data_IF_717089624315
#
_entry.id   IF_717089624315
#
_cell.length_a   1.000
_cell.length_b   1.000
_cell.length_c   1.000
_cell.angle_alpha   90.00
_cell.angle_beta   90.00
_cell.angle_gamma   90.00
#
_symmetry.space_group_name_H-M   'P 1'
#
loop_
_entity.id
_entity.type
_entity.pdbx_description
1 polymer ?
#
# COMPACT_ATOMS: atom_id res chain seq x y z
N UNK A 1 -43.94 -1.90 10.84
CA UNK A 1 -42.39 -2.80 10.40
C UNK A 1 -42.76 -3.00 9.27
N UNK A 2 -43.26 -3.10 8.29
CA UNK A 2 -43.70 -3.06 6.55
C UNK A 2 -43.57 -1.88 5.85
N UNK A 3 -44.12 -1.07 6.74
CA UNK A 3 -44.44 0.48 5.72
C UNK A 3 -42.71 0.43 5.35
N UNK A 4 -41.52 0.61 6.07
CA UNK A 4 -40.06 1.07 5.05
C UNK A 4 -38.73 -0.10 4.75
N UNK A 5 -40.04 -1.37 4.05
CA UNK A 5 -39.39 -1.71 3.01
C UNK A 5 -39.91 -1.55 1.61
N UNK A 6 -40.56 -1.14 1.81
CA UNK A 6 -41.47 -0.69 0.40
C UNK A 6 -40.81 0.70 -0.52
N UNK A 7 -40.30 1.40 0.40
CA UNK A 7 -39.86 2.71 -0.02
C UNK A 7 -38.27 2.57 -0.59
N UNK A 8 -37.55 1.62 0.33
CA UNK A 8 -35.90 1.45 -0.39
C UNK A 8 -35.90 0.85 -1.90
N UNK A 9 -37.04 -0.43 -2.27
CA UNK A 9 -37.31 -1.08 -3.10
C UNK A 9 -37.35 -0.01 -4.61
N UNK A 10 -38.90 0.90 -4.51
CA UNK A 10 -38.93 1.34 -5.15
C UNK A 10 -37.98 2.75 -5.79
N UNK A 11 -36.85 3.11 -4.33
CA UNK A 11 -36.30 4.42 -4.59
C UNK A 11 -34.64 3.31 -5.66
N UNK A 12 -34.39 2.26 -5.72
CA UNK A 12 -33.68 1.53 -6.41
C UNK A 12 -33.89 1.56 -7.73
N UNK A 13 -34.93 1.16 -7.99
CA UNK A 13 -35.65 0.57 -9.17
C UNK A 13 -35.80 1.72 -10.17
N UNK A 14 -36.10 3.38 -9.68
CA UNK A 14 -36.39 4.18 -9.85
C UNK A 14 -35.16 4.66 -10.14
N UNK A 15 -33.56 4.72 -9.42
CA UNK A 15 -32.50 5.09 -10.04
C UNK A 15 -32.03 4.01 -11.11
N UNK A 16 -32.05 2.46 -11.10
CA UNK A 16 -31.52 1.40 -12.10
C UNK A 16 -32.13 2.17 -13.37
N UNK A 17 -33.27 2.45 -13.54
CA UNK A 17 -34.16 3.06 -14.76
C UNK A 17 -33.50 4.22 -15.46
N UNK A 18 -33.11 4.97 -14.33
CA UNK A 18 -32.49 6.35 -14.67
C UNK A 18 -30.79 6.71 -15.51
N UNK A 19 -30.36 5.18 -15.23
CA UNK A 19 -28.99 5.47 -15.13
C UNK A 19 -28.46 4.24 -16.25
N UNK A 20 -29.49 3.12 -16.54
CA UNK A 20 -29.39 2.63 -18.48
C UNK A 20 -30.59 1.62 -18.29
N UNK A 21 -30.72 2.33 -19.50
CA UNK A 21 -32.18 1.49 -20.26
C UNK A 21 -32.74 0.39 -20.43
N UNK A 22 -31.29 -0.46 -20.28
CA UNK A 22 -31.15 -1.79 -20.61
C UNK A 22 -31.17 -2.67 -19.52
N UNK A 23 -30.57 -2.28 -18.15
CA UNK A 23 -31.24 -2.53 -16.74
C UNK A 23 -32.62 -3.55 -17.34
N UNK A 24 -32.59 -4.60 -17.51
CA UNK A 24 -33.70 -5.40 -16.80
C UNK A 24 -33.58 -6.15 -15.51
N UNK A 25 -34.69 -5.35 -14.55
CA UNK A 25 -34.78 -5.84 -13.18
C UNK A 25 -35.53 -7.08 -13.29
N UNK A 26 -34.79 -8.10 -13.36
CA UNK A 26 -35.58 -9.53 -12.69
C UNK A 26 -35.96 -9.83 -11.58
N UNK A 27 -36.86 -10.33 -11.34
CA UNK A 27 -37.93 -10.22 -9.79
C UNK A 27 -36.75 -11.21 -9.36
N UNK A 28 -35.89 -10.78 -8.53
CA UNK A 28 -34.97 -11.47 -7.22
C UNK A 28 -33.52 -10.74 -6.88
N UNK A 29 -33.73 -10.02 -5.65
CA UNK A 29 -33.01 -9.37 -5.09
C UNK A 29 -31.37 -10.20 -4.71
N UNK A 30 -31.51 -10.99 -4.70
CA UNK A 30 -30.10 -12.15 -4.82
C UNK A 30 -29.00 -11.73 -5.43
N UNK A 31 -28.76 -11.35 -6.45
CA UNK A 31 -27.76 -11.41 -7.50
C UNK A 31 -26.73 -9.94 -8.01
N UNK A 32 -27.41 -8.36 -7.17
CA UNK A 32 -26.62 -7.32 -7.87
C UNK A 32 -25.34 -7.64 -7.90
N UNK A 33 -24.64 -7.69 -8.30
CA UNK A 33 -23.10 -7.57 -8.11
C UNK A 33 -22.90 -6.36 -7.83
N UNK A 34 -21.97 -6.57 -6.60
CA UNK A 34 -21.50 -4.77 -6.61
C UNK A 34 -20.49 -3.89 -7.22
N UNK A 35 -19.86 -4.45 -8.37
CA UNK A 35 -19.47 -3.68 -9.08
C UNK A 35 -20.31 -2.98 -9.91
N UNK A 36 -21.29 -3.02 -10.66
CA UNK A 36 -22.37 -2.18 -11.17
C UNK A 36 -22.83 -1.04 -10.42
N UNK A 37 -22.66 -1.11 -9.32
CA UNK A 37 -22.98 0.09 -8.47
C UNK A 37 -21.82 1.33 -8.02
N UNK A 38 -20.96 1.02 -8.24
CA UNK A 38 -19.74 1.53 -7.76
C UNK A 38 -19.68 2.33 -9.18
N UNK A 39 -19.59 1.64 -10.20
CA UNK A 39 -19.91 2.44 -11.45
C UNK A 39 -20.72 3.80 -11.78
N UNK A 40 -21.91 3.42 -11.46
CA UNK A 40 -23.01 4.19 -11.68
C UNK A 40 -22.27 5.44 -10.65
N UNK A 41 -21.98 5.58 -9.89
CA UNK A 41 -21.77 6.56 -8.97
C UNK A 41 -20.23 7.27 -9.72
N UNK A 42 -19.64 6.78 -9.70
CA UNK A 42 -18.38 6.76 -10.81
C UNK A 42 -18.60 7.74 -12.12
N UNK A 43 -19.88 7.22 -12.66
CA UNK A 43 -20.32 7.59 -14.48
C UNK A 43 -21.22 9.33 -13.51
N UNK A 44 -21.22 9.09 -12.58
CA UNK A 44 -21.90 10.46 -12.06
C UNK A 44 -20.85 11.76 -11.88
N UNK A 45 -20.03 11.45 -11.44
CA UNK A 45 -18.28 12.22 -11.25
C UNK A 45 -17.75 12.88 -12.16
N UNK A 46 -18.05 12.32 -13.49
CA UNK A 46 -17.63 12.72 -14.85
C UNK A 46 -18.70 13.00 -15.87
N UNK A 47 -19.98 13.10 -15.22
CA UNK A 47 -20.60 13.89 -16.06
C UNK A 47 -21.09 15.43 -15.44
N UNK A 48 -20.89 15.81 -13.86
CA UNK A 48 -21.43 16.97 -13.44
C UNK A 48 -20.06 18.15 -13.61
N UNK A 49 -18.55 17.55 -13.64
CA UNK A 49 -17.41 18.21 -14.05
C UNK A 49 -17.02 19.81 -15.22
N UNK A 50 -18.72 19.91 -15.98
CA UNK A 50 -17.66 20.70 -17.39
C UNK A 50 -18.49 21.90 -16.78
N UNK A 51 -18.20 22.86 -15.69
CA UNK A 51 -18.03 24.06 -15.75
C UNK A 51 -17.50 25.20 -14.38
N UNK A 52 -16.86 25.95 -14.52
CA UNK A 52 -16.31 26.91 -13.63
C UNK A 52 -14.62 26.61 -12.99
N UNK A 53 -13.93 27.87 -13.45
CA UNK A 53 -13.08 27.71 -12.69
C UNK A 53 -13.32 28.38 -11.59
N UNK A 54 -12.62 28.13 -10.77
CA UNK A 54 -12.17 28.78 -9.14
C UNK A 54 -10.53 28.72 -8.68
N UNK A 55 -9.76 29.29 -9.15
CA UNK A 55 -8.71 29.40 -8.93
C UNK A 55 -8.64 29.59 -7.68
N UNK A 56 -8.85 28.95 -6.65
CA UNK A 56 -7.58 29.25 -5.05
C UNK A 56 -6.73 28.38 -4.80
N UNK A 57 -5.89 29.32 -4.79
CA UNK A 57 -4.28 28.94 -4.07
C UNK A 57 -4.14 27.90 -3.33
N UNK A 58 -3.39 26.62 -3.75
CA UNK A 58 -2.67 25.43 -3.49
C UNK A 58 -1.31 26.12 -3.73
N UNK A 59 -1.09 26.91 -2.42
CA UNK A 59 0.71 26.70 -2.50
C UNK A 59 1.22 25.72 -1.97
N UNK A 60 1.78 24.48 -3.23
CA UNK A 60 2.19 23.54 -3.02
C UNK A 60 3.69 24.07 -2.79
N UNK A 61 4.19 22.91 -2.34
CA UNK A 61 5.65 22.63 -2.05
C UNK A 61 6.25 22.85 -3.01
N UNK A 62 7.08 24.15 -2.60
CA UNK A 62 8.63 25.08 -3.28
C UNK A 62 9.58 23.59 -2.61
N UNK A 63 10.99 23.60 -3.66
CA UNK A 63 11.85 22.95 -2.62
C UNK A 63 12.57 23.38 -1.89
N UNK A 64 12.08 23.75 -0.70
CA UNK A 64 12.47 24.17 0.59
C UNK A 64 13.13 23.10 1.04
N UNK A 65 12.92 21.85 1.34
CA UNK A 65 13.82 20.81 1.69
C UNK A 65 15.32 20.55 1.25
N UNK A 66 15.79 21.45 0.99
CA UNK A 66 16.90 21.03 0.53
C UNK A 66 18.24 22.59 1.53
N UNK A 67 17.47 23.10 2.02
CA UNK A 67 18.30 24.23 3.12
C UNK A 67 18.29 24.10 4.41
N UNK A 68 18.33 22.86 4.93
CA UNK A 68 19.10 22.82 6.20
C UNK A 68 20.45 21.84 6.45
N UNK A 69 21.35 21.81 5.86
CA UNK A 69 22.32 21.33 5.67
C UNK A 69 23.46 22.37 6.52
N UNK A 70 23.84 22.63 8.01
CA UNK A 70 24.99 23.03 8.32
C UNK A 70 24.23 23.34 9.78
N UNK A 71 24.81 22.17 11.16
CA UNK A 71 24.71 22.16 12.15
C UNK A 71 25.18 20.91 12.14
N UNK A 72 26.49 20.38 12.00
CA UNK A 72 27.65 19.45 12.36
C UNK A 72 27.36 19.59 14.04
N UNK A 73 27.00 18.43 14.89
CA UNK A 73 27.22 18.43 16.45
C UNK A 73 27.15 16.39 16.67
N UNK A 74 28.32 16.06 17.03
CA UNK A 74 29.09 15.00 17.08
C UNK A 74 28.01 14.12 18.33
N UNK A 75 26.93 15.03 18.56
CA UNK A 75 26.37 14.34 19.79
C UNK A 75 24.67 14.08 19.17
N UNK A 76 24.51 13.80 17.78
CA UNK A 76 23.16 13.76 17.08
C UNK A 76 22.16 12.13 17.88
N UNK A 77 23.20 11.30 17.81
CA UNK A 77 22.56 9.75 17.83
C UNK A 77 22.00 9.54 19.40
N UNK A 78 22.53 10.34 20.56
CA UNK A 78 21.95 10.06 22.08
C UNK A 78 20.44 10.71 22.24
N UNK A 79 20.19 11.74 21.03
CA UNK A 79 18.81 12.54 21.04
C UNK A 79 17.85 12.24 20.29
N UNK A 80 18.22 11.33 19.10
CA UNK A 80 16.80 10.74 18.01
C UNK A 80 16.23 9.86 18.63
N UNK A 81 15.02 9.73 18.90
CA UNK A 81 14.16 9.00 19.13
C UNK A 81 13.66 8.67 17.45
N UNK A 82 13.79 6.94 17.20
CA UNK A 82 12.65 6.95 16.24
C UNK A 82 11.17 6.06 15.91
N UNK A 83 10.68 6.76 15.06
CA UNK A 83 9.08 6.05 14.87
C UNK A 83 9.13 5.54 13.63
N UNK A 84 8.56 3.98 14.21
CA UNK A 84 8.55 3.07 12.59
C UNK A 84 7.03 3.50 12.43
N UNK A 85 6.53 3.57 11.04
CA UNK A 85 4.99 4.13 10.53
C UNK A 85 5.22 2.49 9.70
N UNK A 86 3.96 2.22 10.11
CA UNK A 86 3.64 1.22 9.36
C UNK A 86 1.86 1.55 8.96
N UNK A 87 1.48 0.64 7.78
CA UNK A 87 -0.32 0.71 7.15
C UNK A 87 -0.87 0.65 8.25
N UNK A 88 -0.67 -0.40 9.09
CA UNK A 88 -1.09 -1.14 10.03
C UNK A 88 -2.62 -2.18 9.90
N UNK A 89 -3.05 -3.16 10.97
CA UNK A 89 -3.88 -3.96 10.44
C UNK A 89 -4.96 -3.59 11.59
N UNK A 90 -6.50 -4.81 11.25
CA UNK A 90 -7.27 -4.44 12.93
C UNK A 90 -7.04 -4.98 13.90
N UNK A 91 -8.03 -5.13 15.01
CA UNK A 91 -7.39 -4.96 16.20
C UNK A 91 -7.20 -6.90 16.72
N UNK A 92 -8.15 -7.58 16.02
CA UNK A 92 -8.66 -9.02 15.51
C UNK A 92 -9.32 -9.59 14.21
N UNK A 93 -9.11 -10.71 14.08
CA UNK A 93 -9.90 -10.66 12.69
C UNK A 93 -11.22 -10.84 13.36
N UNK A 94 -11.86 -10.91 13.92
CA UNK A 94 -13.26 -10.41 14.22
C UNK A 94 -14.33 -8.95 13.09
N UNK A 95 -15.69 -9.97 12.85
CA UNK A 95 -16.21 -8.80 11.86
C UNK A 95 -15.97 -7.39 12.46
N UNK A 96 -16.65 -7.15 13.68
CA UNK A 96 -16.72 -5.52 13.98
C UNK A 96 -15.09 -4.64 13.86
N UNK A 97 -14.03 -5.54 13.97
CA UNK A 97 -12.70 -4.89 14.17
C UNK A 97 -12.04 -5.07 12.86
N UNK A 98 -12.54 -5.43 12.07
CA UNK A 98 -12.23 -5.83 10.51
C UNK A 98 -13.20 -4.59 9.86
N UNK A 99 -14.19 -4.47 10.28
CA UNK A 99 -15.38 -3.53 9.95
C UNK A 99 -15.27 -1.77 10.02
N UNK A 100 -14.23 -1.59 11.74
CA UNK A 100 -13.61 -0.34 12.10
C UNK A 100 -12.33 -0.18 10.87
N UNK A 101 -11.50 -1.29 11.14
CA UNK A 101 -10.37 -0.71 10.50
C UNK A 101 -10.53 -0.37 8.47
N UNK A 102 -11.15 -1.43 8.33
CA UNK A 102 -11.90 -0.90 6.69
C UNK A 102 -12.23 0.39 6.76
N UNK A 103 -13.35 0.70 7.61
CA UNK A 103 -14.05 2.29 7.58
C UNK A 103 -13.19 2.88 7.80
N UNK A 104 -11.90 3.17 8.56
CA UNK A 104 -11.15 3.89 9.00
C UNK A 104 -10.50 4.42 7.53
N UNK A 105 -10.23 2.58 6.74
CA UNK A 105 -8.72 2.91 5.96
C UNK A 105 -9.54 3.56 4.70
N UNK A 106 -10.53 3.01 4.15
CA UNK A 106 -11.19 2.71 2.96
C UNK A 106 -12.02 4.30 2.95
N UNK A 107 -12.14 4.92 4.25
CA UNK A 107 -12.71 6.71 3.93
C UNK A 107 -11.75 7.79 4.04
N UNK A 108 -10.11 7.13 3.82
CA UNK A 108 -9.29 8.43 3.51
C UNK A 108 -9.30 8.89 2.54
N UNK A 109 -9.42 9.88 1.94
CA UNK A 109 -9.54 10.43 0.22
C UNK A 109 -8.15 10.14 -0.64
N UNK A 110 -6.92 9.91 -0.08
CA UNK A 110 -6.17 9.08 -0.24
C UNK A 110 -5.95 7.41 -0.88
N UNK A 111 -7.21 7.12 -0.33
CA UNK A 111 -7.46 5.31 -0.90
C UNK A 111 -8.44 5.73 -1.69
N UNK A 112 -10.12 6.09 -1.29
CA UNK A 112 -11.17 6.19 -2.13
C UNK A 112 -10.89 7.93 -2.53
N UNK A 113 -10.37 8.92 -3.41
CA UNK A 113 -10.41 10.02 -4.10
C UNK A 113 -11.94 10.78 -4.40
N UNK A 114 -12.99 10.21 -3.81
CA UNK A 114 -14.28 10.73 -4.09
C UNK A 114 -14.76 12.16 -3.50
N UNK A 115 -15.71 12.87 -3.22
CA UNK A 115 -15.77 13.47 -2.97
C UNK A 115 -16.52 13.23 -1.29
N UNK A 116 -15.63 14.17 0.09
CA UNK A 116 -16.46 13.34 1.53
C UNK A 116 -17.47 12.85 1.84
N UNK A 117 -18.68 13.21 1.49
CA UNK A 117 -20.30 12.54 1.66
C UNK A 117 -20.30 11.64 0.64
N UNK A 118 -19.73 11.55 -0.85
CA UNK A 118 -19.55 10.19 -1.95
C UNK A 118 -19.54 9.04 -0.65
N UNK A 119 -17.92 9.57 -0.67
CA UNK A 119 -16.88 8.36 -0.09
C UNK A 119 -17.57 7.69 1.59
N UNK A 120 -18.04 8.74 2.20
CA UNK A 120 -18.52 8.35 3.28
C UNK A 120 -20.30 7.36 3.14
N UNK A 121 -20.77 7.90 2.26
CA UNK A 121 -22.07 6.80 1.92
C UNK A 121 -21.68 5.70 1.39
N UNK A 122 -20.70 5.60 0.47
CA UNK A 122 -19.92 4.14 -0.27
C UNK A 122 -19.46 3.63 0.29
N UNK A 123 -18.50 4.28 1.27
CA UNK A 123 -17.74 2.88 2.38
C UNK A 123 -18.55 2.40 3.32
N UNK A 124 -19.23 3.63 4.24
CA UNK A 124 -19.90 2.66 5.30
C UNK A 124 -21.39 2.32 4.74
N UNK A 125 -22.01 2.55 4.18
CA UNK A 125 -23.60 2.11 3.58
C UNK A 125 -23.31 1.11 2.48
N UNK A 126 -22.19 0.99 1.58
CA UNK A 126 -22.10 -0.31 1.03
C UNK A 126 -20.77 -0.83 0.58
N UNK A 127 -19.82 -0.73 1.21
CA UNK A 127 -18.14 -1.46 0.99
C UNK A 127 -18.49 -2.13 2.16
N UNK A 128 -18.61 -1.62 3.42
CA UNK A 128 -18.31 -2.04 4.85
C UNK A 128 -19.22 -3.23 5.04
N UNK A 129 -20.10 -2.83 4.74
CA UNK A 129 -21.57 -3.89 4.89
C UNK A 129 -21.50 -5.30 4.51
N UNK A 130 -20.76 -5.00 3.12
CA UNK A 130 -21.18 -6.29 2.21
C UNK A 130 -19.78 -7.38 2.50
N UNK A 131 -18.46 -6.26 2.56
CA UNK A 131 -17.34 -6.54 2.40
C UNK A 131 -17.00 -7.51 3.72
N UNK A 132 -17.35 -6.86 4.81
CA UNK A 132 -16.76 -7.11 6.27
C UNK A 132 -16.23 -8.65 6.53
N UNK A 133 -17.41 -9.46 6.42
CA UNK A 133 -17.30 -10.73 6.94
C UNK A 133 -16.40 -11.37 6.12
N UNK A 134 -16.31 -11.56 4.49
CA UNK A 134 -15.49 -12.03 4.02
C UNK A 134 -13.67 -11.58 4.17
N UNK A 135 -13.94 -10.35 3.77
CA UNK A 135 -12.73 -9.47 5.15
C UNK A 135 -12.24 -10.60 6.26
N UNK A 136 -12.93 -10.53 6.76
CA UNK A 136 -12.60 -11.61 8.41
C UNK A 136 -12.34 -12.46 7.87
N UNK A 137 -12.94 -13.20 6.91
CA UNK A 137 -12.16 -14.72 6.32
C UNK A 137 -11.06 -14.78 6.26
N UNK A 138 -10.76 -13.93 5.45
CA UNK A 138 -9.16 -13.55 4.55
C UNK A 138 -8.42 -13.24 6.11
N UNK A 139 -8.80 -12.01 6.87
CA UNK A 139 -7.52 -11.65 8.08
C UNK A 139 -7.43 -13.06 8.88
N UNK A 140 -8.39 -13.86 9.00
CA UNK A 140 -8.30 -15.16 9.78
C UNK A 140 -7.04 -16.28 10.04
N UNK A 141 -7.23 -16.28 8.10
CA UNK A 141 -5.90 -17.01 7.63
C UNK A 141 -4.55 -16.92 8.01
N UNK A 142 -4.42 -15.09 7.94
CA UNK A 142 -2.95 -14.96 8.28
C UNK A 142 -2.84 -14.22 10.33
N UNK A 143 -4.24 -14.79 10.89
CA UNK A 143 -4.10 -14.47 12.41
C UNK A 143 -2.93 -15.44 13.19
N UNK A 144 -2.19 -15.06 13.67
CA UNK A 144 -1.53 -15.44 14.25
C UNK A 144 -2.17 -15.99 15.98
N UNK A 145 -2.23 -16.83 16.43
CA UNK A 145 -3.42 -17.43 17.35
C UNK A 145 -1.75 -17.28 18.73
N UNK A 146 -0.96 -17.93 18.31
CA UNK A 146 0.31 -17.79 19.69
C UNK A 146 0.49 -16.37 20.47
N UNK A 147 0.69 -15.26 19.26
CA UNK A 147 1.28 -13.82 19.22
C UNK A 147 -0.82 -12.84 19.42
N UNK A 148 -1.63 -13.68 19.14
CA UNK A 148 -2.55 -12.83 19.38
C UNK A 148 -2.29 -11.42 18.10
N UNK A 149 -1.91 -11.53 17.09
CA UNK A 149 -1.49 -10.63 16.25
C UNK A 149 -1.12 -10.98 14.96
N UNK A 150 -1.54 -9.97 13.88
CA UNK A 150 -1.28 -9.67 12.42
C UNK A 150 0.57 -9.78 12.06
N UNK A 151 0.61 -11.04 11.17
CA UNK A 151 2.05 -10.63 11.33
C UNK A 151 2.72 -8.94 10.39
N UNK A 152 2.28 -8.35 10.18
CA UNK A 152 2.43 -7.13 10.31
C UNK A 152 2.70 -5.96 11.17
N UNK A 153 2.34 -6.56 12.28
CA UNK A 153 2.18 -5.73 13.55
C UNK A 153 3.05 -6.28 14.09
N UNK A 154 3.64 -8.14 14.55
CA UNK A 154 4.31 -8.56 14.88
C UNK A 154 5.70 -8.68 14.51
N UNK A 155 5.59 -8.35 12.89
CA UNK A 155 7.44 -8.06 12.54
C UNK A 155 7.61 -6.53 12.84
N UNK A 156 6.79 -5.85 12.70
CA UNK A 156 7.03 -4.00 12.75
C UNK A 156 7.63 -4.19 14.28
N UNK A 157 6.80 -4.23 15.26
CA UNK A 157 7.05 -4.66 16.50
C UNK A 157 8.96 -5.37 17.07
N UNK A 158 9.21 -6.53 16.65
CA UNK A 158 10.88 -7.30 15.98
C UNK A 158 11.34 -6.42 15.72
N UNK A 159 10.91 -5.76 14.63
CA UNK A 159 11.84 -4.74 13.45
C UNK A 159 12.36 -3.57 14.87
N UNK A 160 11.44 -2.77 15.75
CA UNK A 160 11.36 -1.82 16.56
C UNK A 160 12.31 -2.43 17.61
N UNK A 161 12.14 -3.52 18.20
CA UNK A 161 13.03 -4.47 19.17
C UNK A 161 14.38 -4.55 18.86
N UNK A 162 14.64 -5.23 17.39
CA UNK A 162 16.05 -5.24 17.32
C UNK A 162 16.84 -3.85 17.22
N UNK A 163 16.14 -3.07 16.33
CA UNK A 163 16.77 -1.34 16.44
C UNK A 163 16.74 -0.95 17.47
N UNK A 164 16.21 -1.10 18.53
CA UNK A 164 16.36 -0.85 20.29
C UNK A 164 17.69 -1.39 20.65
N UNK A 165 17.62 -2.47 20.63
CA UNK A 165 19.21 -2.88 21.12
C UNK A 165 20.80 -2.25 20.27
N UNK A 166 20.69 -1.84 18.92
CA UNK A 166 21.38 -0.76 19.16
C UNK A 166 21.71 0.78 19.82
N UNK A 167 20.68 0.76 21.17
CA UNK A 167 20.84 1.96 21.91
C UNK A 167 20.11 2.96 21.43
N UNK A 168 19.23 2.87 20.33
CA UNK A 168 18.02 4.02 20.04
C UNK A 168 16.76 3.31 20.94
N UNK A 169 16.47 5.01 20.51
CA UNK A 169 14.97 4.52 21.24
C UNK A 169 14.03 4.72 20.26
N UNK A 170 13.24 3.65 19.91
CA UNK A 170 12.38 2.98 19.16
C UNK A 170 11.03 3.21 19.39
N UNK A 171 10.21 3.95 18.64
CA UNK A 171 8.46 3.44 18.63
C UNK A 171 7.96 2.60 17.58
N UNK A 172 6.87 2.61 17.46
CA UNK A 172 5.90 1.74 16.42
C UNK A 172 4.59 2.91 16.53
N UNK A 173 4.06 3.02 15.24
CA UNK A 173 2.71 3.93 15.10
C UNK A 173 2.41 3.18 13.72
N UNK A 174 0.97 2.86 13.73
CA UNK A 174 0.46 2.55 12.48
C UNK A 174 -0.98 4.04 11.99
N UNK A 175 -0.54 4.05 10.59
CA UNK A 175 -1.78 5.00 9.89
C UNK A 175 -3.12 4.88 10.43
N UNK A 176 -3.11 3.37 10.69
CA UNK A 176 -4.99 2.67 11.09
C UNK A 176 -4.38 1.90 11.61
N UNK A 177 -5.52 1.59 12.51
CA UNK A 177 -5.59 0.79 13.53
C UNK A 177 -4.72 1.23 15.07
N UNK A 178 -4.07 0.18 15.71
CA UNK A 178 -3.16 0.46 17.03
C UNK A 178 -1.46 -0.33 17.04
N UNK A 179 -1.15 0.55 17.50
CA UNK A 179 -0.90 1.86 17.82
C UNK A 179 -1.05 2.81 17.32
N UNK A 180 -1.52 3.66 17.51
CA UNK A 180 -1.96 5.40 16.81
C UNK A 180 -0.98 6.20 17.36
N UNK A 181 -0.66 6.89 16.07
CA UNK A 181 0.27 7.69 16.21
C UNK A 181 -0.02 9.03 17.28
N UNK A 182 -1.06 9.52 17.46
CA UNK A 182 -1.19 10.52 18.39
C UNK A 182 -0.99 9.46 20.00
N UNK A 183 -1.40 8.34 19.72
CA UNK A 183 -1.15 8.01 21.18
C UNK A 183 0.72 7.78 21.73
N UNK A 184 0.91 7.06 20.36
CA UNK A 184 2.39 7.40 20.65
C UNK A 184 3.43 8.65 21.12
N UNK A 185 2.98 9.58 19.97
CA UNK A 185 3.62 10.95 19.84
C UNK A 185 3.31 11.73 21.80
N UNK A 186 1.99 11.25 22.34
CA UNK A 186 1.74 12.33 23.49
C UNK A 186 2.59 11.26 24.79
N UNK A 187 3.60 9.74 24.26
CA UNK A 187 3.81 9.32 25.15
C UNK A 187 5.61 9.62 25.23
N UNK A 188 6.32 10.37 23.85
CA UNK A 188 7.59 10.65 23.46
C UNK A 188 8.22 11.66 24.64
N UNK A 189 9.41 11.50 25.09
CA UNK A 189 10.17 12.23 25.69
C UNK A 189 10.44 13.80 25.00
N UNK A 190 10.20 14.54 26.25
CA UNK A 190 9.81 16.10 25.89
C UNK A 190 11.87 16.38 25.31
N UNK A 191 12.05 17.49 24.71
CA UNK A 191 13.50 17.84 24.27
C UNK A 191 14.64 16.93 23.47
N UNK A 192 13.87 15.99 22.63
CA UNK A 192 14.41 15.03 21.83
C UNK A 192 13.87 15.37 20.22
N UNK A 193 14.72 15.57 19.01
CA UNK A 193 13.85 14.94 18.01
C UNK A 193 14.00 13.87 17.65
N UNK A 194 12.49 13.41 16.67
CA UNK A 194 12.06 12.31 16.26
C UNK A 194 12.25 12.17 14.40
N UNK A 195 12.77 10.89 14.09
CA UNK A 195 12.54 10.19 13.10
C UNK A 195 11.96 9.81 12.79
N UNK A 196 10.97 10.15 11.65
CA UNK A 196 9.85 9.25 10.84
C UNK A 196 10.28 8.02 10.13
N UNK A 197 10.63 7.26 10.36
CA UNK A 197 10.61 5.77 9.55
C UNK A 197 9.68 5.46 8.86
N UNK A 198 8.94 5.78 8.06
CA UNK A 198 8.11 4.80 6.78
C UNK A 198 8.32 3.77 6.45
N UNK A 199 7.58 2.69 6.72
CA UNK A 199 8.43 1.28 6.57
C UNK A 199 7.65 1.16 5.21
N UNK A 200 7.37 1.99 3.94
CA UNK A 200 6.74 2.14 2.60
C UNK A 200 8.15 2.06 1.60
N UNK A 201 9.14 1.10 1.26
CA UNK A 201 10.27 1.66 0.48
C UNK A 201 9.79 2.37 -1.07
N UNK A 202 8.74 2.68 -1.15
CA UNK A 202 7.96 3.53 -2.30
C UNK A 202 7.01 4.17 -2.02
N UNK A 203 7.17 4.94 -3.14
CA UNK A 203 6.11 6.40 -3.01
C UNK A 203 4.68 5.92 -3.45
N UNK A 204 3.67 6.08 -2.70
CA UNK A 204 2.21 5.99 -2.94
C UNK A 204 1.25 6.71 -2.05
N UNK A 205 0.35 7.30 -3.07
CA UNK A 205 -0.70 8.36 -2.44
C UNK A 205 -1.27 7.60 -1.49
N UNK A 206 -1.46 6.28 -1.51
CA UNK A 206 -2.39 5.51 -0.56
C UNK A 206 -1.57 4.57 0.13
N UNK A 207 -0.52 4.86 0.58
CA UNK A 207 0.42 4.46 1.58
C UNK A 207 1.55 5.58 2.14
N UNK A 208 2.97 5.46 1.79
CA UNK A 208 3.55 6.06 1.91
C UNK A 208 3.15 7.98 2.62
N UNK A 209 2.62 8.40 1.21
CA UNK A 209 2.08 10.03 1.63
C UNK A 209 0.64 10.13 2.49
N UNK A 210 -0.49 8.96 2.74
CA UNK A 210 -1.00 9.24 3.49
C UNK A 210 -0.69 8.86 5.04
N UNK A 211 0.50 8.07 5.60
CA UNK A 211 1.22 7.72 6.80
C UNK A 211 1.52 8.92 7.43
N UNK A 212 2.34 9.43 6.15
CA UNK A 212 3.25 10.24 6.85
C UNK A 212 2.66 11.54 7.18
N UNK A 213 1.52 12.60 5.89
CA UNK A 213 1.05 13.30 5.80
C UNK A 213 0.04 13.32 7.48
N UNK A 214 -0.47 12.16 7.92
CA UNK A 214 -1.14 11.88 8.70
C UNK A 214 -0.68 12.13 9.95
N UNK A 215 0.92 11.82 9.82
CA UNK A 215 1.81 12.01 10.99
C UNK A 215 2.24 13.16 11.33
N UNK A 216 2.64 14.14 9.94
CA UNK A 216 3.25 15.15 10.21
C UNK A 216 2.07 15.76 11.08
N UNK A 217 0.78 16.02 10.21
CA UNK A 217 -0.61 16.35 11.10
C UNK A 217 -0.92 16.25 12.33
N UNK A 218 -0.64 15.18 13.49
CA UNK A 218 -0.54 15.06 14.92
C UNK A 218 0.34 15.82 15.10
N UNK A 219 1.38 15.40 14.65
CA UNK A 219 2.75 16.52 15.45
C UNK A 219 2.79 17.37 15.06
N UNK A 220 2.24 18.55 14.10
CA UNK A 220 1.53 19.15 14.55
C UNK A 220 0.52 19.84 15.50
N UNK A 221 -0.60 18.98 15.52
CA UNK A 221 -1.16 19.30 16.75
C UNK A 221 -0.84 18.67 18.10
N UNK A 222 -0.01 17.86 18.72
CA UNK A 222 -0.08 17.42 19.49
C UNK A 222 1.52 18.24 20.24
N UNK A 223 2.45 18.06 19.13
CA UNK A 223 3.69 18.76 19.64
C UNK A 223 4.55 19.75 18.71
N UNK A 224 3.59 20.93 18.72
CA UNK A 224 4.03 22.09 17.76
C UNK A 224 5.78 22.36 17.36
N UNK A 225 6.27 21.97 18.94
CA UNK A 225 7.84 22.02 19.09
C UNK A 225 8.82 20.88 19.04
N UNK A 226 8.21 20.11 18.51
CA UNK A 226 9.20 18.99 18.24
C UNK A 226 9.65 19.11 16.78
N UNK A 227 11.01 19.03 16.91
CA UNK A 227 11.59 18.95 15.76
C UNK A 227 11.76 17.47 15.41
N UNK A 228 11.13 17.17 14.12
CA UNK A 228 11.33 16.18 13.20
C UNK A 228 11.74 16.20 11.99
N UNK A 229 12.48 15.06 11.29
CA UNK A 229 12.65 14.37 10.00
C UNK A 229 11.66 13.16 9.27
N UNK A 230 11.81 13.20 8.26
CA UNK A 230 10.67 11.89 7.54
C UNK A 230 12.11 11.10 6.66
N UNK A 231 12.59 9.93 6.69
CA UNK A 231 13.10 8.99 5.51
C UNK A 231 12.23 9.13 4.60
N UNK A 232 12.47 9.47 3.24
CA UNK A 232 12.43 9.47 2.01
C UNK A 232 12.12 8.13 1.84
N UNK A 233 11.31 7.73 0.73
CA UNK A 233 11.59 6.24 0.28
C UNK A 233 12.69 5.24 -0.40
N UNK A 234 12.91 4.48 0.37
CA UNK A 234 14.01 3.74 0.22
C UNK A 234 14.38 2.91 -1.33
N UNK A 235 13.77 3.12 -2.38
CA UNK A 235 13.25 2.09 -3.14
C UNK A 235 14.50 1.36 -4.07
N UNK A 236 15.55 2.76 -3.94
CA UNK A 236 16.90 2.31 -4.67
C UNK A 236 18.07 2.41 -3.45
N UNK A 237 17.71 2.66 -2.51
CA UNK A 237 18.85 2.78 -1.53
C UNK A 237 19.86 1.36 -1.72
N UNK A 238 21.13 1.40 -1.81
CA UNK A 238 21.94 0.41 -2.04
C UNK A 238 21.82 -1.01 -0.75
N UNK A 239 21.90 -0.83 0.52
CA UNK A 239 21.23 -1.25 1.59
C UNK A 239 20.21 -2.08 1.66
N UNK A 240 19.05 -1.43 1.46
CA UNK A 240 17.59 -2.07 0.61
C UNK A 240 17.64 -3.38 -0.20
N UNK A 241 18.59 -3.16 -1.50
CA UNK A 241 18.56 -3.19 -2.73
C UNK A 241 19.16 -4.62 -2.35
N UNK A 242 20.15 -4.90 -1.74
CA UNK A 242 21.60 -5.60 -1.44
C UNK A 242 20.74 -6.60 -0.65
N UNK A 243 20.15 -6.43 0.97
CA UNK A 243 19.11 -7.15 1.91
C UNK A 243 17.93 -7.97 0.86
N UNK A 244 17.55 -7.23 0.12
CA UNK A 244 16.44 -8.14 -0.90
C UNK A 244 17.38 -9.11 -1.69
N UNK A 245 17.96 -8.86 -2.52
CA UNK A 245 18.93 -9.79 -3.52
C UNK A 245 19.20 -11.15 -2.46
N UNK A 246 19.83 -10.54 -1.55
CA UNK A 246 20.29 -11.95 -0.59
C UNK A 246 19.14 -12.34 0.42
N UNK A 247 18.23 -12.24 0.53
CA UNK A 247 16.74 -12.54 0.86
C UNK A 247 16.37 -13.53 -0.73
N UNK A 248 16.50 -13.24 -1.82
CA UNK A 248 16.29 -13.73 -2.96
C UNK A 248 16.95 -15.02 -3.26
N UNK A 249 18.50 -14.74 -3.21
CA UNK A 249 19.48 -15.47 -3.58
C UNK A 249 19.41 -17.18 -2.92
N UNK A 250 19.33 -17.62 -1.68
CA UNK A 250 18.91 -18.92 -1.29
C UNK A 250 17.89 -20.03 -2.01
N UNK A 251 16.89 -19.15 -3.11
CA UNK A 251 15.79 -19.93 -3.74
C UNK A 251 15.74 -20.20 -5.23
N UNK A 252 17.42 -19.52 -5.51
CA UNK A 252 17.71 -19.58 -6.86
C UNK A 252 18.53 -20.70 -7.14
N UNK A 253 18.53 -21.53 -6.11
CA UNK A 253 19.96 -22.89 -6.16
C UNK A 253 19.05 -23.98 -6.69
N UNK A 254 17.43 -23.66 -6.76
CA UNK A 254 16.92 -24.84 -7.19
C UNK A 254 16.19 -24.56 -8.88
N UNK A 255 15.96 -25.47 -9.92
CA UNK A 255 15.36 -24.63 -11.32
C UNK A 255 14.11 -24.11 -11.23
N UNK A 256 14.24 -22.55 -11.60
CA UNK A 256 13.12 -22.14 -12.03
C UNK A 256 13.07 -21.56 -13.23
N UNK A 257 11.65 -21.19 -14.35
CA UNK A 257 11.70 -20.61 -14.92
C UNK A 257 11.86 -19.22 -14.80
N UNK A 258 10.78 -18.47 -14.25
CA UNK A 258 10.95 -17.18 -13.81
C UNK A 258 11.07 -16.83 -12.17
N UNK A 259 11.62 -15.44 -12.31
CA UNK A 259 11.55 -14.59 -10.55
C UNK A 259 10.49 -13.48 -10.76
N UNK A 260 8.97 -13.74 -10.15
CA UNK A 260 8.32 -12.46 -10.04
C UNK A 260 8.32 -11.83 -9.10
N UNK A 261 8.36 -10.73 -9.78
CA UNK A 261 8.89 -9.53 -8.74
C UNK A 261 7.07 -8.81 -8.59
N UNK A 262 6.29 -9.16 -7.53
CA UNK A 262 4.67 -8.74 -7.15
C UNK A 262 4.98 -7.17 -6.73
N UNK A 263 4.41 -6.16 -7.20
CA UNK A 263 3.98 -4.94 -6.30
C UNK A 263 2.21 -4.94 -6.05
N UNK A 264 2.35 -3.92 -5.09
CA UNK A 264 1.37 -3.84 -4.88
C UNK A 264 0.27 -2.77 -6.15
N UNK A 265 -0.35 -3.07 -6.07
CA UNK A 265 -1.22 -2.06 -7.69
C UNK A 265 -1.74 -1.12 -7.10
N UNK A 266 -1.42 0.09 -8.14
CA UNK A 266 -2.31 1.28 -7.43
C UNK A 266 -3.34 1.63 -8.56
N UNK A 267 -4.38 2.48 -8.68
CA UNK A 267 -5.41 2.87 -9.77
C UNK A 267 -4.25 4.17 -10.38
N UNK A 268 -4.46 4.11 -11.91
CA UNK A 268 -3.82 4.91 -12.33
C UNK A 268 -3.74 6.25 -12.26
N UNK A 269 -5.11 6.57 -12.03
CA UNK A 269 -5.46 8.28 -11.43
C UNK A 269 -4.93 8.28 -10.82
N UNK A 270 -4.46 7.38 -9.49
CA UNK A 270 -3.52 8.20 -8.25
C UNK A 270 -2.34 8.03 -8.50
N UNK A 271 -1.37 7.35 -9.61
CA UNK A 271 -0.45 8.16 -10.83
C UNK A 271 -0.48 9.16 -11.24
N UNK A 272 -1.30 9.46 -12.13
CA UNK A 272 -1.73 10.61 -12.41
C UNK A 272 -2.05 11.91 -11.81
N UNK A 273 -2.12 11.70 -10.19
CA UNK A 273 -2.73 12.82 -9.54
C UNK A 273 -1.09 13.05 -8.86
N UNK A 274 -0.34 11.96 -8.79
CA UNK A 274 0.78 12.72 -7.78
C UNK A 274 1.79 13.22 -8.57
N UNK A 275 2.12 12.18 -10.45
CA UNK A 275 2.69 13.35 -11.07
C UNK A 275 2.58 14.21 -11.36
N UNK A 276 1.27 14.39 -11.77
CA UNK A 276 0.91 15.66 -12.73
C UNK A 276 0.37 16.73 -11.43
N UNK A 277 0.89 16.69 -10.35
CA UNK A 277 0.99 17.99 -9.39
C UNK A 277 2.46 18.11 -9.56
N UNK A 278 3.73 16.92 -9.91
CA UNK A 278 4.91 17.52 -9.85
C UNK A 278 5.38 18.70 -11.20
N UNK A 279 4.09 18.31 -12.08
CA UNK A 279 4.75 18.94 -13.69
C UNK A 279 3.45 19.24 -14.25
N UNK A 280 2.56 18.75 -14.25
CA UNK A 280 1.32 18.85 -15.42
C UNK A 280 1.42 18.20 -16.22
N UNK A 281 1.97 16.96 -16.54
CA UNK A 281 2.15 16.09 -17.70
C UNK A 281 1.24 15.01 -17.82
N UNK A 282 1.01 14.49 -18.49
CA UNK A 282 0.17 13.34 -18.70
C UNK A 282 1.67 12.07 -18.92
N UNK A 283 1.31 10.39 -18.26
CA UNK A 283 2.80 9.96 -18.24
C UNK A 283 2.41 9.47 -19.71
N UNK A 284 3.10 9.72 -20.56
CA UNK A 284 3.30 9.05 -21.97
C UNK A 284 4.13 7.79 -21.65
N UNK A 285 4.12 6.60 -22.21
CA UNK A 285 4.68 5.42 -22.53
C UNK A 285 6.20 5.86 -23.11
N UNK A 286 6.72 5.52 -22.12
CA UNK A 286 8.15 5.18 -21.65
C UNK A 286 8.90 6.59 -20.85
N UNK A 287 7.67 7.13 -19.99
CA UNK A 287 8.50 8.74 -18.85
C UNK A 287 9.24 8.13 -18.01
N UNK A 288 9.46 6.23 -17.36
CA UNK A 288 9.68 6.02 -16.27
C UNK A 288 11.92 5.97 -16.40
N UNK A 289 11.97 7.05 -16.72
CA UNK A 289 13.41 7.26 -16.66
C UNK A 289 14.38 8.00 -15.26
N UNK A 290 15.54 7.74 -15.43
CA UNK A 290 16.46 8.42 -14.11
C UNK A 290 15.90 9.97 -14.11
N UNK A 291 15.87 10.41 -15.55
CA UNK A 291 16.21 11.81 -16.03
C UNK A 291 14.62 12.30 -15.70
N UNK A 292 13.40 11.63 -15.83
CA UNK A 292 12.08 12.14 -15.09
C UNK A 292 11.94 12.88 -13.70
N UNK A 293 12.12 14.40 -13.79
CA UNK A 293 11.87 15.18 -12.66
C UNK A 293 10.67 14.58 -11.93
N UNK A 294 9.95 13.80 -11.78
CA UNK A 294 8.59 13.24 -11.24
C UNK A 294 9.31 11.75 -10.53
N UNK A 295 10.19 11.43 -10.75
CA UNK A 295 10.98 9.99 -9.93
C UNK A 295 10.77 9.63 -8.85
N UNK A 296 10.59 10.85 -7.95
CA UNK A 296 10.55 10.54 -6.27
C UNK A 296 9.24 10.93 -6.08
N UNK A 297 8.40 10.66 -6.98
CA UNK A 297 6.76 10.99 -6.64
C UNK A 297 6.07 9.72 -7.66
N UNK A 298 6.76 9.24 -8.44
CA UNK A 298 6.42 8.12 -9.69
C UNK A 298 6.14 6.98 -8.91
N UNK A 299 5.60 6.10 -8.52
CA UNK A 299 5.34 4.55 -8.32
C UNK A 299 5.80 3.83 -9.12
N UNK A 300 5.43 4.18 -10.05
CA UNK A 300 5.69 3.65 -11.35
C UNK A 300 7.20 3.29 -11.61
N UNK A 301 7.71 4.66 -11.92
CA UNK A 301 9.06 4.63 -12.06
C UNK A 301 9.72 3.65 -10.74
N UNK A 302 9.83 3.95 -9.63
CA UNK A 302 10.22 3.15 -8.36
C UNK A 302 10.33 1.90 -8.41
N UNK A 303 9.53 1.11 -8.77
CA UNK A 303 9.20 -0.19 -9.03
C UNK A 303 9.70 -0.59 -9.82
N UNK A 304 10.24 0.09 -10.88
CA UNK A 304 10.67 -0.87 -12.19
C UNK A 304 12.18 -0.75 -11.96
N UNK A 305 12.53 0.64 -10.99
CA UNK A 305 14.07 0.87 -10.56
C UNK A 305 14.41 -0.51 -9.47
N UNK A 306 13.40 -0.64 -9.06
CA UNK A 306 13.82 -1.45 -7.48
C UNK A 306 13.95 -3.02 -8.58
N UNK A 307 12.99 -3.27 -9.43
CA UNK A 307 12.98 -4.52 -10.62
C UNK A 307 15.08 -4.53 -11.06
N UNK A 308 14.95 -3.47 -11.46
CA UNK A 308 15.95 -3.60 -12.18
C UNK A 308 17.77 -3.82 -11.31
N UNK A 309 17.23 -3.49 -10.32
CA UNK A 309 18.52 -3.06 -9.44
C UNK A 309 18.47 -4.49 -8.68
N UNK A 310 17.80 -5.03 -8.49
CA UNK A 310 17.80 -6.73 -7.67
C UNK A 310 17.99 -7.30 -8.62
N UNK A 311 17.48 -7.28 -10.03
CA UNK A 311 18.18 -8.22 -11.28
C UNK A 311 19.40 -8.09 -11.27
N UNK A 312 19.49 -6.83 -11.50
CA UNK A 312 21.03 -6.80 -11.65
C UNK A 312 22.17 -7.35 -10.33
N UNK A 313 21.72 -7.14 -9.03
CA UNK A 313 22.54 -7.75 -8.06
C UNK A 313 22.69 -9.44 -7.87
N UNK A 314 21.21 -9.72 -8.38
CA UNK A 314 21.19 -11.65 -8.47
C UNK A 314 21.89 -11.92 -10.10
N UNK A 315 22.14 -10.70 -10.81
CA UNK A 315 23.31 -11.40 -11.83
C UNK A 315 21.67 -12.38 -13.21
N UNK A 316 20.70 -11.83 -12.89
CA UNK A 316 19.63 -12.68 -13.82
C UNK A 316 19.97 -11.73 -15.38
N UNK A 317 19.07 -12.70 -16.21
CA UNK A 317 18.75 -11.99 -17.54
C UNK A 317 17.76 -11.46 -17.38
N UNK A 318 16.99 -10.56 -18.11
CA UNK A 318 15.56 -10.14 -18.28
C UNK A 318 14.46 -10.94 -18.45
N UNK A 319 14.77 -12.14 -19.27
CA UNK A 319 13.79 -13.10 -19.58
C UNK A 319 13.68 -13.44 -18.02
N UNK A 320 14.48 -13.88 -17.21
CA UNK A 320 14.20 -14.80 -16.19
C UNK A 320 13.57 -13.62 -15.03
N UNK A 321 13.18 -12.23 -15.32
CA UNK A 321 12.33 -11.79 -14.42
C UNK A 321 11.40 -10.75 -14.61
N UNK A 322 10.09 -10.98 -14.22
CA UNK A 322 8.85 -10.08 -14.58
C UNK A 322 8.55 -9.38 -13.51
N UNK A 323 8.16 -8.34 -13.68
CA UNK A 323 7.46 -7.34 -12.85
C UNK A 323 5.88 -7.40 -12.98
N UNK A 324 5.32 -7.64 -11.55
CA UNK A 324 3.45 -7.26 -11.79
C UNK A 324 2.88 -6.91 -11.02
N UNK A 325 1.59 -6.34 -10.75
CA UNK A 325 1.09 -5.33 -10.21
C UNK A 325 -0.35 -6.37 -9.52
N UNK A 326 -0.40 -6.33 -8.12
CA UNK A 326 -1.20 -7.13 -7.40
C UNK A 326 -2.46 -6.32 -7.04
N UNK A 327 -3.44 -6.88 -6.09
CA UNK A 327 -4.63 -6.31 -5.61
C UNK A 327 -5.54 -5.39 -6.26
N UNK A 328 -5.57 -5.52 -7.29
CA UNK A 328 -6.37 -4.50 -7.91
C UNK A 328 -7.88 -5.15 -8.06
N UNK A 329 -9.16 -3.90 -7.80
CA UNK A 329 -10.30 -4.06 -7.01
C UNK A 329 -10.99 -2.68 -8.15
N UNK A 330 -11.90 -3.43 -8.08
CA UNK A 330 -12.72 -2.32 -9.31
C UNK A 330 -12.67 -2.89 -10.29
N UNK A 331 -13.42 -1.82 -11.53
CA UNK A 331 -12.92 -1.79 -13.07
C UNK A 331 -12.27 -0.69 -13.19
N UNK A 332 -11.68 0.66 -12.84
CA UNK A 332 -10.51 1.41 -13.08
C UNK A 332 -9.46 0.71 -13.43
N UNK A 333 -8.55 1.09 -14.50
CA UNK A 333 -7.59 1.06 -15.06
C UNK A 333 -6.52 0.95 -13.94
N UNK A 334 -5.41 0.15 -13.57
CA UNK A 334 -4.68 -0.25 -12.22
C UNK A 334 -3.17 -0.20 -13.23
N UNK A 335 -1.81 -0.30 -12.63
CA UNK A 335 -1.02 -0.53 -13.31
C UNK A 335 -1.02 -2.06 -13.41
N UNK A 336 -0.48 -2.30 -14.99
CA UNK A 336 -0.59 -3.71 -15.23
C UNK A 336 1.36 -4.18 -15.56
N UNK A 337 1.54 -5.21 -16.13
CA UNK A 337 0.50 -6.25 -15.96
C UNK A 337 0.03 -6.61 -14.63
N UNK A 338 -1.02 -7.41 -14.75
CA UNK A 338 -1.96 -7.79 -13.40
C UNK A 338 -1.24 -9.16 -12.78
N UNK A 339 -0.95 -9.42 -11.44
CA UNK A 339 -0.60 -10.59 -10.94
C UNK A 339 -1.40 -12.02 -11.47
N UNK A 340 -2.89 -11.57 -11.37
CA UNK A 340 -4.00 -12.61 -11.25
C UNK A 340 -4.57 -13.21 -12.96
N UNK A 341 -4.37 -12.64 -14.05
CA UNK A 341 -4.25 -12.35 -15.04
C UNK A 341 -2.57 -13.49 -15.68
N UNK A 342 -1.66 -12.83 -15.17
CA UNK A 342 -0.16 -13.54 -15.42
C UNK A 342 -0.05 -15.06 -14.62
N UNK A 343 -0.72 -15.12 -13.35
CA UNK A 343 -0.45 -17.09 -12.95
C UNK A 343 -1.55 -17.33 -13.93
N UNK A 344 -2.39 -16.88 -14.68
CA UNK A 344 -2.88 -17.86 -15.04
C UNK A 344 -2.38 -18.39 -16.86
N UNK A 345 -1.87 -17.21 -16.91
CA UNK A 345 -1.18 -17.17 -18.55
C UNK A 345 0.30 -17.98 -19.00
N UNK A 346 0.98 -17.70 -16.81
CA UNK A 346 2.26 -18.24 -17.61
C UNK A 346 2.61 -19.92 -17.59
N UNK A 347 1.32 -20.57 -17.22
CA UNK A 347 1.99 -21.50 -17.77
C UNK A 347 0.95 -22.80 -18.92
N UNK A 348 0.70 -21.77 -19.26
CA UNK A 348 0.08 -21.66 -20.80
C UNK A 348 1.35 -21.91 -22.16
N UNK A 349 2.21 -19.80 -21.35
CA UNK A 349 3.53 -19.84 -22.22
C UNK A 349 4.66 -20.71 -22.04
N UNK A 350 4.42 -21.90 -21.13
CA UNK A 350 5.26 -22.92 -20.47
C UNK A 350 6.59 -22.59 -19.47
N UNK A 351 5.84 -21.24 -18.77
CA UNK A 351 6.50 -20.80 -17.07
C UNK A 351 6.08 -21.69 -16.12
N UNK A 352 6.21 -22.91 -15.81
CA UNK A 352 6.01 -23.82 -14.97
C UNK A 352 6.25 -23.79 -13.47
N UNK A 353 7.67 -23.33 -13.20
CA UNK A 353 8.28 -22.67 -12.09
C UNK A 353 8.62 -21.45 -11.68
N UNK A 354 7.85 -20.85 -10.41
CA UNK A 354 8.06 -19.63 -10.59
C UNK A 354 8.51 -19.19 -8.84
N UNK A 355 9.21 -18.50 -9.19
CA UNK A 355 9.65 -17.80 -7.48
C UNK A 355 8.84 -16.58 -7.29
N UNK A 356 8.25 -16.09 -6.51
CA UNK A 356 7.74 -14.74 -6.19
C UNK A 356 8.01 -14.19 -5.14
N UNK A 357 8.29 -13.04 -5.30
CA UNK A 357 9.04 -12.19 -3.86
C UNK A 357 7.71 -10.92 -3.93
N UNK A 358 7.49 -10.20 -2.71
CA UNK A 358 6.89 -8.69 -2.56
C UNK A 358 7.52 -7.45 -2.31
N UNK A 359 8.79 -6.89 -3.36
CA UNK A 359 9.47 -5.89 -2.69
C UNK A 359 8.50 -4.49 -2.31
N UNK A 360 7.53 -4.39 -2.45
CA UNK A 360 6.68 -3.21 -1.90
C UNK A 360 6.09 -3.62 -0.35
N UNK A 361 6.53 -4.71 0.62
CA UNK A 361 6.17 -4.97 1.36
C UNK A 361 7.88 -5.39 2.36
N UNK A 362 7.72 -4.70 3.10
CA UNK A 362 8.94 -4.89 4.04
C UNK A 362 8.46 -6.27 5.20
N UNK A 363 7.17 -6.19 5.33
CA UNK A 363 6.80 -7.20 6.24
C UNK A 363 5.93 -8.22 6.02
N UNK A 364 5.54 -9.37 5.94
CA UNK A 364 4.62 -9.88 5.46
C UNK A 364 3.05 -9.54 6.37
N UNK A 365 2.40 -9.55 5.45
CA UNK A 365 0.38 -9.13 5.96
C UNK A 365 -0.30 -9.74 4.67
N UNK A 366 -1.49 -9.05 4.85
CA UNK A 366 -2.62 -10.04 4.28
C UNK A 366 -2.27 -10.19 2.52
N UNK A 367 -1.65 -9.20 1.96
CA UNK A 367 -1.39 -9.25 0.98
C UNK A 367 -0.74 -10.08 0.20
N UNK A 368 0.62 -10.51 1.00
CA UNK A 368 1.50 -11.33 0.63
C UNK A 368 1.17 -12.82 0.92
N UNK A 369 0.81 -13.03 2.05
CA UNK A 369 0.56 -14.61 2.59
C UNK A 369 -0.67 -14.98 1.90
N UNK A 370 -2.00 -13.89 1.98
CA UNK A 370 -3.21 -14.51 2.06
C UNK A 370 -3.30 -14.73 -0.09
N UNK A 371 -2.91 -13.06 -0.31
CA UNK A 371 -3.60 -12.80 -2.13
C UNK A 371 -1.69 -13.59 -2.56
N UNK A 372 -0.86 -13.62 -2.55
CA UNK A 372 -0.06 -13.95 -3.64
C UNK A 372 0.59 -15.69 -2.93
N UNK A 373 0.71 -16.05 -1.90
CA UNK A 373 1.55 -17.23 -1.04
C UNK A 373 0.36 -18.24 -1.30
N UNK A 374 -0.73 -17.87 -0.50
CA UNK A 374 -1.95 -18.86 -0.37
C UNK A 374 -2.96 -18.77 -1.95
N UNK A 375 -3.75 -17.72 -2.41
CA UNK A 375 -5.00 -17.49 -3.71
C UNK A 375 -4.09 -17.58 -4.88
N UNK A 376 -2.68 -16.92 -4.70
CA UNK A 376 -1.63 -16.55 -6.34
C UNK A 376 -1.19 -18.15 -6.52
N UNK A 377 -0.68 -19.15 -5.73
CA UNK A 377 -0.70 -20.36 -5.78
C UNK A 377 -1.80 -21.32 -6.43
N UNK A 378 -2.79 -21.49 -5.64
CA UNK A 378 -4.00 -22.08 -6.13
C UNK A 378 -4.00 -21.60 -7.42
N UNK A 379 -4.24 -20.43 -8.16
CA UNK A 379 -4.62 -20.07 -9.44
C UNK A 379 -3.76 -20.77 -10.74
N UNK A 380 -2.35 -20.63 -9.72
CA UNK A 380 -0.75 -20.79 -10.66
C UNK A 380 -0.84 -22.48 -10.87
N UNK A 381 -1.71 -22.96 -9.95
CA UNK A 381 -1.35 -24.88 -9.83
C UNK A 381 -2.68 -25.19 -10.48
N UNK A 382 -3.51 -24.22 -10.39
CA UNK A 382 -5.12 -24.83 -11.39
C UNK A 382 -4.75 -24.60 -12.82
N UNK A 383 -3.96 -23.53 -13.21
CA UNK A 383 -3.83 -23.28 -14.78
C UNK A 383 -2.70 -24.61 -15.14
N UNK A 384 -1.78 -25.42 -14.48
CA UNK A 384 -1.09 -26.35 -15.05
C UNK A 384 0.65 -25.85 -14.28
N UNK A 385 0.59 -24.74 -13.68
CA UNK A 385 1.94 -24.71 -12.99
C UNK A 385 2.27 -26.30 -12.06
N UNK A 386 3.61 -25.91 -12.56
CA UNK A 386 4.13 -27.23 -11.90
C UNK A 386 4.95 -26.58 -10.22
N UNK A 387 5.67 -26.20 -10.10
CA UNK A 387 5.98 -25.46 -8.83
C UNK A 387 5.55 -23.80 -8.44
N UNK A 388 5.49 -23.48 -7.42
CA UNK A 388 4.87 -22.13 -7.27
C UNK A 388 5.77 -21.65 -5.55
N UNK A 389 6.93 -21.16 -5.58
CA UNK A 389 7.68 -20.75 -4.42
C UNK A 389 7.62 -19.44 -3.71
N UNK A 390 7.17 -19.07 -2.95
CA UNK A 390 6.32 -17.47 -2.23
C UNK A 390 8.08 -17.10 -1.58
N UNK A 391 8.56 -16.40 -1.50
CA UNK A 391 9.72 -15.84 -0.94
C UNK A 391 8.94 -14.57 0.05
N UNK A 392 9.12 -15.18 1.46
CA UNK A 392 8.91 -14.50 2.06
C UNK A 392 9.83 -12.66 2.39
N UNK A 393 8.79 -11.76 2.62
CA UNK A 393 9.47 -10.17 3.26
C UNK A 393 10.44 -10.42 3.64
N UNK A 394 11.43 -9.19 4.26
CA UNK A 394 12.32 -9.01 4.57
C UNK A 394 11.93 -9.57 6.39
N UNK A 395 10.63 -8.77 6.88
CA UNK A 395 10.64 -9.20 8.12
C UNK A 395 11.31 -8.22 9.46
N UNK A 396 11.36 -9.64 10.49
CA UNK A 396 12.32 -9.09 11.25
C UNK A 396 14.33 -9.63 11.32
N UNK A 397 14.42 -9.77 10.09
CA UNK A 397 15.66 -10.92 9.36
C UNK A 397 16.95 -9.48 10.09
N UNK A 398 17.94 -9.91 10.94
CA UNK A 398 19.10 -9.57 11.01
C UNK A 398 20.03 -8.28 10.11
N UNK A 399 20.05 -9.28 8.55
CA UNK A 399 20.47 -8.57 7.61
C UNK A 399 19.62 -6.61 7.20
N UNK A 400 18.18 -7.33 7.61
CA UNK A 400 17.32 -6.28 7.03
C UNK A 400 17.35 -4.80 8.38
N UNK A 401 17.62 -5.25 9.47
CA UNK A 401 17.93 -4.65 10.64
C UNK A 401 19.02 -3.64 10.55
N UNK A 402 20.17 -4.08 10.05
CA UNK A 402 21.66 -3.51 9.74
C UNK A 402 21.06 -2.42 8.22
N UNK A 403 20.63 -2.79 7.52
CA UNK A 403 20.05 -2.17 6.27
C UNK A 403 18.65 -0.99 6.72
N UNK A 404 18.01 -1.42 7.77
CA UNK A 404 17.32 0.13 8.24
C UNK A 404 18.35 1.01 9.15
N UNK A 405 19.39 0.58 9.93
CA UNK A 405 20.73 1.30 10.04
C UNK A 405 21.14 2.70 8.84
N UNK A 406 21.54 1.70 8.51
CA UNK A 406 22.31 2.21 7.16
C UNK A 406 21.13 3.43 6.66
N UNK A 407 20.02 3.29 6.56
CA UNK A 407 18.92 4.58 5.88
C UNK A 407 18.58 5.11 6.73
N UNK A 408 18.80 5.12 8.25
CA UNK A 408 18.87 6.10 9.18
C UNK A 408 19.62 6.75 8.93
N UNK A 409 20.98 6.40 8.96
CA UNK A 409 22.00 7.30 9.36
C UNK A 409 21.76 8.50 8.18
N UNK A 410 21.05 8.51 6.54
CA UNK A 410 21.11 9.35 5.90
C UNK A 410 20.07 10.50 6.43
#
# INVERSE_FOLDING_TARGET
>A
MQRVRLSHGLFVESFCRRVDPFIRCTSGLRQIRLPYFVNALIYLENGIGKNKRHERNLTYLRPEIMADRRRTDDNKGAREVVLLLNIGSPDSPEVKDVARYLNSFLTDRRIITLPFLLRQLLVRGIITPFRKKSSAQKYRTVWDESTRSFPLISHTKAIARALAHTGREVHVAMRYGKPAVADVLKKLPHGRSLVVLPLFPHYAMSSYETAVEHCKAEIRRLCPNLSFRVVQPFYAHEAYIRVLADNIRPYLTKPFDKLILSYHGIPRDHLDKTTRQALDLRHPEGCCTEEDPTANVCYRYQTYRTTALIREALGLAEEQVEQVFQSRVGHTEWLRPYLIERLSAWPQEETKRILIACPSFVCDCLESLEEVADHGQSIFKKAGGADFTYIPCLNSGANWIDALRNILEE
#
